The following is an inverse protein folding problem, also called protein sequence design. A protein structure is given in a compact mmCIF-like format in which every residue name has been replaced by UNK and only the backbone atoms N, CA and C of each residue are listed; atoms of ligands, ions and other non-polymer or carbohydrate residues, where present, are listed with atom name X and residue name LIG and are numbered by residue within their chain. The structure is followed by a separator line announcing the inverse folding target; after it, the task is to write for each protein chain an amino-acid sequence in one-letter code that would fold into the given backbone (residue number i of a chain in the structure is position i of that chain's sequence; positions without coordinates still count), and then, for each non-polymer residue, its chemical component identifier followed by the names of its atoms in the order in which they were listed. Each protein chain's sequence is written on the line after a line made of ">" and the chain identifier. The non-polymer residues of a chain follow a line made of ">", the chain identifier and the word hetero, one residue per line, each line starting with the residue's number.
data_IF_839946827184
#
_entry.id   IF_839946827184
#
_cell.length_a   1.000
_cell.length_b   1.000
_cell.length_c   1.000
_cell.angle_alpha   90.00
_cell.angle_beta   90.00
_cell.angle_gamma   90.00
#
_symmetry.space_group_name_H-M   'P 1'
#
loop_
_entity.id
_entity.type
_entity.pdbx_description
1 polymer ?
#
# COMPACT_ATOMS: atom_id res chain seq x y z
N UNK A 1 -10.20 -15.45 9.78
CA UNK A 1 -10.03 -13.74 9.01
C UNK A 1 -10.81 -13.04 9.71
N UNK A 2 -10.55 -11.71 9.65
CA UNK A 2 -11.85 -10.78 10.00
C UNK A 2 -12.86 -10.77 9.03
N UNK A 3 -14.16 -10.35 9.14
CA UNK A 3 -15.39 -10.33 8.27
C UNK A 3 -15.10 -8.87 8.20
N UNK A 4 -14.22 -8.37 6.70
CA UNK A 4 -14.34 -6.90 6.79
C UNK A 4 -15.16 -5.89 6.29
N UNK A 5 -16.36 -7.08 5.85
CA UNK A 5 -17.68 -6.25 5.92
C UNK A 5 -18.58 -5.89 7.03
N UNK A 6 -17.91 -6.28 8.04
CA UNK A 6 -18.36 -5.84 9.16
C UNK A 6 -17.80 -4.75 9.82
N UNK A 7 -18.73 -3.90 9.96
CA UNK A 7 -18.00 -2.35 10.56
C UNK A 7 -17.07 -2.26 12.02
N UNK A 8 -17.95 -2.92 12.86
CA UNK A 8 -17.25 -3.23 14.08
C UNK A 8 -16.06 -3.57 14.33
N UNK A 9 -15.73 -5.03 13.38
CA UNK A 9 -14.67 -5.64 12.91
C UNK A 9 -13.64 -4.27 12.46
N UNK A 10 -13.71 -3.87 11.60
CA UNK A 10 -12.73 -2.51 10.84
C UNK A 10 -12.74 -1.93 12.29
N UNK A 11 -13.29 -1.13 12.87
CA UNK A 11 -12.96 -0.57 13.75
C UNK A 11 -12.26 -0.63 14.94
N UNK A 12 -12.53 -2.02 15.17
CA UNK A 12 -11.41 -2.75 15.79
C UNK A 12 -10.25 -3.09 15.04
N UNK A 13 -10.21 -3.53 13.77
CA UNK A 13 -8.99 -3.49 13.47
C UNK A 13 -8.10 -2.33 13.38
N UNK A 14 -8.59 -0.99 12.89
CA UNK A 14 -8.51 0.03 13.08
C UNK A 14 -7.80 0.79 14.37
N UNK A 15 -8.22 0.54 15.26
CA UNK A 15 -8.01 0.90 17.08
C UNK A 15 -6.65 -0.37 17.33
N UNK A 16 -6.40 -1.46 16.62
CA UNK A 16 -5.24 -2.42 16.78
C UNK A 16 -4.05 -1.95 15.97
N UNK A 17 -4.73 -1.18 14.65
CA UNK A 17 -3.46 -0.16 13.78
C UNK A 17 -2.70 0.75 14.48
N UNK A 18 -4.01 1.48 15.30
CA UNK A 18 -3.44 2.65 15.80
C UNK A 18 -2.22 2.74 16.99
N UNK A 19 -2.69 1.09 17.79
CA UNK A 19 -1.60 0.77 18.95
C UNK A 19 -0.24 0.42 18.48
N UNK A 20 -0.46 0.20 17.26
CA UNK A 20 0.77 -0.47 16.24
C UNK A 20 1.54 0.69 16.38
N UNK A 21 1.38 1.58 15.76
CA UNK A 21 1.40 2.81 14.61
C UNK A 21 1.90 3.81 16.24
N UNK A 22 1.53 3.64 17.18
CA UNK A 22 1.50 4.17 18.30
C UNK A 22 3.16 4.26 18.53
N UNK A 23 3.48 2.58 18.79
CA UNK A 23 4.38 2.41 19.32
C UNK A 23 5.62 2.34 17.93
N UNK A 24 5.22 2.38 17.15
CA UNK A 24 6.09 2.22 15.66
C UNK A 24 6.63 3.70 15.49
N UNK A 25 5.77 4.65 16.08
CA UNK A 25 6.29 6.45 16.22
C UNK A 25 7.13 6.94 17.13
N UNK A 26 7.70 6.21 17.70
CA UNK A 26 8.60 6.12 19.23
C UNK A 26 9.95 6.66 18.46
N UNK A 27 10.15 5.87 17.58
CA UNK A 27 11.76 5.78 16.82
C UNK A 27 11.93 4.41 15.66
N UNK A 28 12.48 5.03 14.44
CA UNK A 28 12.70 4.38 13.14
C UNK A 28 13.36 3.67 13.32
N UNK A 29 13.02 2.89 12.17
CA UNK A 29 14.02 1.23 11.82
C UNK A 29 15.33 2.08 11.48
N UNK A 30 16.12 1.38 11.61
CA UNK A 30 17.70 1.61 12.00
C UNK A 30 18.37 0.87 10.40
N UNK A 31 17.81 -0.32 10.42
CA UNK A 31 18.17 -1.34 8.95
C UNK A 31 17.38 -1.81 8.03
N UNK A 32 15.60 -1.31 8.29
CA UNK A 32 14.72 -1.77 7.37
C UNK A 32 14.82 -0.49 5.98
N UNK A 33 14.34 -1.24 4.93
CA UNK A 33 14.15 -0.17 3.92
C UNK A 33 12.52 0.71 4.41
N UNK A 34 12.71 1.97 3.51
CA UNK A 34 11.30 2.47 3.79
C UNK A 34 10.79 2.17 2.14
N UNK A 35 9.16 2.31 2.71
CA UNK A 35 8.46 2.33 1.40
C UNK A 35 8.77 3.86 0.78
N UNK A 36 9.31 3.74 -0.31
CA UNK A 36 9.28 5.32 -1.36
C UNK A 36 9.31 4.55 -2.43
N UNK A 37 9.55 6.12 -3.50
CA UNK A 37 8.86 5.58 -5.25
C UNK A 37 10.47 4.80 -5.33
N UNK A 38 11.30 4.98 -4.97
CA UNK A 38 12.65 4.17 -5.31
C UNK A 38 12.43 2.78 -5.22
N UNK A 39 12.13 2.64 -4.34
CA UNK A 39 12.59 0.90 -3.50
C UNK A 39 11.21 0.22 -3.69
N UNK A 40 9.82 1.08 -3.97
CA UNK A 40 8.72 -0.10 -4.49
C UNK A 40 8.31 0.64 -5.81
N UNK A 41 8.72 1.53 -6.57
CA UNK A 41 8.77 1.74 -7.69
C UNK A 41 9.44 1.63 -8.97
N UNK A 42 10.92 2.54 -8.88
CA UNK A 42 11.40 2.69 -9.92
C UNK A 42 12.44 1.51 -9.63
N UNK A 43 13.11 0.85 -8.88
CA UNK A 43 13.96 -0.37 -9.12
C UNK A 43 13.31 -1.33 -9.09
N UNK A 44 11.98 -2.21 -8.67
CA UNK A 44 10.93 -3.29 -9.07
C UNK A 44 11.40 -2.70 -10.68
N UNK A 45 10.57 -1.80 -11.26
CA UNK A 45 10.45 -1.56 -12.68
C UNK A 45 11.78 -1.76 -13.38
N UNK A 46 13.25 -1.19 -12.87
CA UNK A 46 14.32 -1.37 -13.95
C UNK A 46 14.55 -2.71 -13.47
N UNK A 47 14.59 -3.42 -12.68
CA UNK A 47 14.96 -5.03 -12.19
C UNK A 47 13.70 -6.14 -13.98
N UNK A 48 12.92 -5.61 -13.02
CA UNK A 48 11.71 -6.22 -14.24
C UNK A 48 12.30 -6.27 -15.50
N UNK A 49 12.60 -5.07 -16.38
CA UNK A 49 13.27 -5.05 -17.17
C UNK A 49 14.45 -5.36 -18.02
N UNK A 50 15.41 -5.42 -16.95
CA UNK A 50 16.84 -5.96 -17.12
C UNK A 50 17.47 -7.48 -16.92
N UNK A 51 15.57 -8.43 -16.43
CA UNK A 51 15.60 -9.40 -16.28
C UNK A 51 14.64 -10.28 -17.47
N UNK A 52 14.36 -9.35 -18.46
CA UNK A 52 13.85 -10.22 -19.52
C UNK A 52 12.46 -10.77 -19.25
N UNK A 53 11.42 -10.42 -18.00
CA UNK A 53 10.56 -11.05 -17.28
C UNK A 53 9.08 -11.05 -17.85
N UNK A 54 8.96 -9.55 -18.47
CA UNK A 54 7.57 -9.49 -19.38
C UNK A 54 7.59 -10.54 -21.07
N UNK A 55 6.34 -10.65 -21.41
CA UNK A 55 6.43 -11.38 -22.71
C UNK A 55 7.00 -10.11 -23.83
N UNK A 56 7.53 -9.77 -24.63
CA UNK A 56 7.83 -9.40 -25.72
C UNK A 56 6.55 -8.37 -26.84
N UNK A 57 5.16 -8.83 -26.21
CA UNK A 57 4.39 -8.60 -27.02
C UNK A 57 3.84 -7.35 -26.55
N UNK A 58 4.00 -7.42 -24.87
CA UNK A 58 3.34 -6.51 -23.96
C UNK A 58 4.67 -5.35 -23.21
N UNK A 59 5.62 -5.92 -23.52
CA UNK A 59 6.59 -5.18 -22.55
C UNK A 59 7.11 -3.42 -22.80
N UNK A 60 6.56 -3.30 -23.99
CA UNK A 60 6.77 -1.69 -24.67
C UNK A 60 5.84 -1.06 -23.90
N UNK A 61 4.46 -1.69 -23.93
CA UNK A 61 3.31 -1.40 -23.62
C UNK A 61 3.25 -0.88 -21.70
N UNK A 62 3.45 -2.15 -21.59
CA UNK A 62 3.64 -2.01 -19.75
C UNK A 62 5.21 -1.19 -19.54
N UNK A 63 6.00 -0.65 -19.99
CA UNK A 63 7.15 0.06 -19.41
C UNK A 63 6.65 1.50 -19.94
N UNK A 64 5.72 1.61 -20.84
CA UNK A 64 5.49 3.08 -20.98
C UNK A 64 4.35 3.79 -20.29
N UNK A 65 3.30 2.62 -19.59
CA UNK A 65 1.99 3.05 -18.83
C UNK A 65 2.96 2.76 -17.49
N UNK A 66 4.19 2.17 -16.72
CA UNK A 66 4.79 2.09 -15.70
C UNK A 66 5.68 3.20 -15.59
N UNK A 67 5.92 3.97 -16.41
CA UNK A 67 7.02 5.20 -16.72
C UNK A 67 5.72 6.59 -16.25
N UNK A 68 4.81 6.61 -16.80
CA UNK A 68 3.62 7.36 -16.46
C UNK A 68 2.75 7.29 -15.45
N UNK A 69 3.13 6.37 -14.84
CA UNK A 69 2.32 6.10 -13.41
C UNK A 69 3.50 6.22 -12.45
N UNK A 70 4.63 6.21 -12.85
CA UNK A 70 5.77 6.52 -11.47
C UNK A 70 6.25 7.97 -11.19
N UNK A 71 5.48 8.79 -12.83
CA UNK A 71 6.14 10.41 -13.40
C UNK A 71 4.63 10.65 -11.93
N UNK A 72 3.34 10.21 -12.35
CA UNK A 72 2.26 10.69 -11.36
C UNK A 72 2.37 10.70 -9.74
N UNK A 73 3.34 9.57 -9.59
CA UNK A 73 3.69 9.12 -7.96
C UNK A 73 4.35 9.92 -7.90
N UNK A 74 5.52 10.58 -8.35
CA UNK A 74 6.60 11.48 -8.29
C UNK A 74 6.28 12.40 -8.00
N UNK A 75 5.40 13.25 -9.15
CA UNK A 75 5.15 14.31 -9.05
C UNK A 75 3.71 14.74 -7.06
N UNK A 76 3.28 13.72 -7.20
CA UNK A 76 2.27 13.91 -6.06
C UNK A 76 2.86 14.22 -5.37
N UNK A 77 1.50 15.85 -4.69
CA UNK A 77 2.69 17.01 -3.75
C UNK A 77 2.44 16.28 -2.93
N UNK A 78 1.73 15.15 -1.85
CA UNK A 78 2.05 14.95 -0.76
C UNK A 78 3.47 14.09 -0.44
N UNK A 79 3.97 13.23 -1.62
CA UNK A 79 5.00 12.65 -1.57
C UNK A 79 6.17 13.82 -1.75
N UNK A 80 5.99 14.18 -2.84
CA UNK A 80 7.45 15.26 -3.01
C UNK A 80 7.37 16.25 -2.03
N UNK A 81 6.42 16.70 -1.70
CA UNK A 81 6.15 17.48 -0.05
C UNK A 81 7.16 17.85 0.60
N UNK A 82 8.73 17.35 0.77
CA UNK A 82 10.00 17.58 1.47
C UNK A 82 10.88 18.59 0.90
N UNK A 83 10.44 19.38 -0.66
CA UNK A 83 11.28 20.13 -1.37
C UNK A 83 10.55 21.36 -1.97
N UNK A 84 10.27 21.60 -1.19
CA UNK A 84 9.96 23.50 -2.02
C UNK A 84 10.69 24.29 -0.98
N UNK A 85 11.60 25.28 -1.38
CA UNK A 85 12.95 26.09 -1.28
C UNK A 85 12.15 26.97 -0.08
N UNK A 86 12.59 27.12 0.97
CA UNK A 86 12.68 27.64 2.39
C UNK A 86 12.04 29.14 1.56
N UNK A 87 12.26 29.65 1.01
CA UNK A 87 11.59 31.20 1.03
C UNK A 87 9.90 31.00 0.28
N UNK A 88 9.14 29.97 0.94
CA UNK A 88 7.76 29.87 0.02
C UNK A 88 6.89 30.12 1.68
N UNK A 89 5.92 31.17 1.69
CA UNK A 89 5.11 30.88 3.11
C UNK A 89 4.20 29.78 3.30
N UNK A 90 3.98 28.84 2.24
CA UNK A 90 3.44 27.45 2.23
C UNK A 90 4.80 26.18 2.45
N UNK A 91 4.78 26.58 3.52
CA UNK A 91 4.98 25.29 4.53
C UNK A 91 4.51 24.17 4.55
N UNK A 92 4.28 22.95 3.59
CA UNK A 92 3.42 21.74 4.02
C UNK A 92 4.54 21.02 4.66
N UNK A 93 3.98 20.71 5.86
CA UNK A 93 5.06 19.38 6.70
C UNK A 93 4.82 18.37 5.91
N UNK A 94 5.96 17.32 6.24
CA UNK A 94 6.20 16.01 5.48
C UNK A 94 4.89 15.29 6.38
N UNK A 95 4.80 14.39 5.52
CA UNK A 95 4.23 13.38 6.34
C UNK A 95 4.87 12.32 7.22
N UNK A 96 4.15 12.41 8.37
CA UNK A 96 5.22 11.40 9.23
C UNK A 96 4.99 10.19 8.89
N UNK A 97 6.29 9.40 8.86
CA UNK A 97 6.82 8.16 8.89
C UNK A 97 6.62 7.32 9.67
N UNK A 98 6.18 6.35 10.36
CA UNK A 98 5.94 5.32 11.16
C UNK A 98 6.58 3.91 11.18
N UNK A 99 6.99 3.18 11.72
CA UNK A 99 7.21 1.58 11.72
C UNK A 99 5.57 1.15 11.48
N UNK A 100 5.84 0.43 10.04
CA UNK A 100 4.51 -0.42 9.44
C UNK A 100 4.47 -1.74 10.03
N UNK A 101 3.60 -2.25 9.76
CA UNK A 101 3.35 -3.87 9.13
C UNK A 101 3.92 -3.83 8.07
N UNK A 102 3.82 -2.95 6.94
CA UNK A 102 3.92 -2.22 5.65
C UNK A 102 3.07 -3.36 4.58
N UNK A 103 2.59 -4.82 5.12
CA UNK A 103 1.41 -5.56 4.21
C UNK A 103 0.76 -5.98 5.13
N UNK A 104 -0.34 -5.19 5.27
CA UNK A 104 -1.31 -5.29 6.32
C UNK A 104 -2.68 -5.72 5.52
N UNK A 105 -2.24 -6.72 4.80
CA UNK A 105 -3.76 -7.49 3.94
C UNK A 105 -4.48 -8.38 5.31
N UNK A 106 -5.84 -8.96 4.44
CA UNK A 106 -6.62 -9.42 5.33
C UNK A 106 -6.27 -11.04 5.85
N UNK A 107 -5.38 -11.56 5.21
CA UNK A 107 -4.72 -12.69 5.08
C UNK A 107 -3.67 -12.61 6.63
N UNK A 108 -3.34 -11.74 6.21
CA UNK A 108 -2.38 -11.32 7.52
C UNK A 108 -2.81 -11.00 9.01
N UNK A 109 -4.49 -10.96 8.96
CA UNK A 109 -4.74 -10.44 10.57
C UNK A 109 -5.78 -11.81 10.50
N UNK A 110 -5.32 -12.44 12.03
CA UNK A 110 -5.98 -13.89 12.35
C UNK A 110 -7.51 -12.91 13.22
N UNK A 111 -8.47 -13.70 13.49
CA UNK A 111 -9.39 -13.08 14.32
C UNK A 111 -9.80 -13.86 15.26
N UNK A 112 -9.78 -13.16 16.93
CA UNK A 112 -10.75 -14.25 18.25
C UNK A 112 -11.51 -13.58 17.85
N UNK A 113 -12.62 -14.78 18.32
CA UNK A 113 -14.06 -13.60 18.85
C UNK A 113 -14.31 -12.86 19.97
N UNK A 114 -14.41 -11.81 20.10
CA UNK A 114 -14.51 -10.31 20.95
C UNK A 114 -14.74 -11.00 22.54
N UNK A 115 -15.93 -12.09 22.44
CA UNK A 115 -16.17 -12.53 23.95
C UNK A 115 -15.17 -13.23 24.69
N UNK A 116 -13.70 -13.33 23.97
CA UNK A 116 -12.85 -14.24 24.46
C UNK A 116 -11.96 -13.09 25.41
N UNK A 117 -11.10 -13.37 26.17
CA UNK A 117 -9.99 -12.51 26.87
C UNK A 117 -9.04 -12.11 26.30
N UNK A 118 -8.80 -12.46 24.50
CA UNK A 118 -7.34 -12.86 23.82
C UNK A 118 -8.45 -12.01 22.27
N UNK A 119 -9.91 -11.54 22.33
CA UNK A 119 -10.95 -11.28 21.42
C UNK A 119 -10.26 -10.14 20.59
N UNK A 120 -10.29 -10.14 19.34
CA UNK A 120 -9.92 -9.19 18.19
C UNK A 120 -8.94 -9.43 17.48
N UNK A 121 -8.54 -8.57 16.16
CA UNK A 121 -7.28 -8.91 15.39
C UNK A 121 -5.97 -9.23 16.10
N UNK A 122 -5.23 -10.27 15.52
CA UNK A 122 -3.67 -10.41 15.82
C UNK A 122 -2.97 -9.98 14.58
N UNK A 123 -2.16 -9.66 14.56
CA UNK A 123 -1.36 -9.35 13.11
C UNK A 123 -0.20 -10.33 13.14
N UNK A 124 0.25 -10.90 12.41
CA UNK A 124 1.45 -11.59 11.62
C UNK A 124 2.19 -11.64 10.46
N UNK A 125 3.03 -12.41 10.41
CA UNK A 125 4.11 -11.76 8.98
C UNK A 125 4.24 -10.52 9.21
N UNK A 126 5.46 -10.11 10.19
CA UNK A 126 6.32 -8.62 9.90
C UNK A 126 7.51 -8.78 9.36
N UNK A 127 7.71 -9.84 8.41
CA UNK A 127 9.02 -9.74 7.29
C UNK A 127 8.89 -8.70 5.97
N UNK A 128 7.99 -7.97 6.03
CA UNK A 128 7.82 -6.45 4.93
C UNK A 128 7.17 -5.09 6.06
N UNK A 129 7.80 -5.28 7.43
CA UNK A 129 7.46 -4.25 8.34
C UNK A 129 8.83 -3.32 7.99
N UNK A 130 8.08 -1.86 7.68
CA UNK A 130 8.95 -0.92 7.14
C UNK A 130 8.66 0.28 7.61
N UNK A 131 9.35 1.97 7.03
CA UNK A 131 8.89 3.18 7.53
C UNK A 131 7.96 3.33 6.54
N UNK A 132 6.72 4.22 6.71
CA UNK A 132 6.13 4.93 5.85
C UNK A 132 4.90 5.76 6.46
N UNK A 133 4.07 5.61 5.51
CA UNK A 133 2.52 6.53 5.84
C UNK A 133 1.96 5.48 6.38
N UNK A 134 1.10 6.17 7.85
CA UNK A 134 0.06 5.36 8.02
C UNK A 134 -0.93 4.48 7.45
N UNK A 135 -1.43 5.18 6.89
CA UNK A 135 -2.50 4.97 5.33
C UNK A 135 -1.96 3.21 4.61
N UNK A 136 -0.98 3.70 4.69
CA UNK A 136 -0.29 2.16 4.10
C UNK A 136 -0.96 1.14 4.65
N UNK A 137 -0.88 0.55 5.94
CA UNK A 137 -1.97 -0.40 6.45
C UNK A 137 -2.94 -0.21 6.74
N UNK A 138 -4.11 0.69 6.10
CA UNK A 138 -5.22 0.53 6.34
C UNK A 138 -5.63 0.39 4.20
N UNK A 139 -5.34 0.81 3.59
CA UNK A 139 -6.02 0.85 2.15
C UNK A 139 -6.00 -0.61 1.86
N UNK A 140 -4.89 -1.70 2.03
CA UNK A 140 -5.32 -2.64 1.81
C UNK A 140 -6.40 -3.64 2.09
N UNK A 141 -6.85 -3.11 3.12
CA UNK A 141 -8.15 -3.81 4.20
C UNK A 141 -9.17 -3.90 3.31
N UNK A 142 -9.08 -2.50 2.23
CA UNK A 142 -10.66 -2.00 1.71
C UNK A 142 -10.87 -2.24 0.23
N UNK A 143 -11.57 -3.05 0.01
CA UNK A 143 -12.31 -3.60 -1.54
C UNK A 143 -13.78 -3.35 -1.81
N UNK A 144 -14.11 -3.95 -3.12
CA UNK A 144 -15.44 -3.44 -3.46
C UNK A 144 -15.31 -1.85 -3.95
N UNK A 145 -16.51 -1.28 -4.59
CA UNK A 145 -16.48 -0.43 -5.09
C UNK A 145 -16.07 0.90 -4.66
N UNK A 146 -15.72 1.89 -5.05
CA UNK A 146 -15.84 3.66 -4.38
C UNK A 146 -16.38 3.90 -2.80
N UNK A 147 -18.00 3.87 -3.20
CA UNK A 147 -18.51 3.89 -2.01
C UNK A 147 -18.69 2.88 -0.96
N UNK A 148 -18.36 1.78 -1.60
CA UNK A 148 -17.49 0.50 -0.38
C UNK A 148 -16.62 0.61 0.47
N UNK A 149 -15.56 1.62 -0.38
CA UNK A 149 -14.49 1.16 -0.11
C UNK A 149 -14.02 2.64 1.52
N UNK A 150 -15.12 3.75 0.84
CA UNK A 150 -15.05 4.71 1.66
C UNK A 150 -15.45 4.44 3.16
N UNK A 151 -16.85 3.71 2.66
CA UNK A 151 -17.89 3.58 3.92
C UNK A 151 -16.73 2.25 4.94
N UNK A 152 -15.82 1.50 4.22
CA UNK A 152 -14.76 0.51 4.90
C UNK A 152 -13.61 1.27 6.01
N UNK A 153 -13.40 2.76 4.77
CA UNK A 153 -12.19 3.65 5.55
C UNK A 153 -12.54 4.60 6.66
N UNK A 154 -13.72 4.77 6.83
CA UNK A 154 -14.47 5.40 7.63
C UNK A 154 -14.50 5.05 8.85
N UNK A 155 -15.46 3.68 8.65
CA UNK A 155 -14.41 2.65 10.11
C UNK A 155 -13.70 2.12 10.43
N UNK A 156 -12.66 1.88 9.84
CA UNK A 156 -11.06 2.09 10.39
C UNK A 156 -10.77 3.50 10.66
N UNK A 157 -10.87 4.60 10.14
CA UNK A 157 -10.52 5.70 11.01
C UNK A 157 -11.28 6.03 12.14
N UNK A 158 -12.50 5.42 12.28
CA UNK A 158 -13.15 6.31 13.61
C UNK A 158 -12.79 5.13 14.39
N UNK A 159 -11.99 3.58 14.55
CA UNK A 159 -10.99 3.11 15.56
C UNK A 159 -10.52 3.83 15.93
N UNK A 160 -9.40 3.84 14.64
CA UNK A 160 -8.24 4.49 14.88
C UNK A 160 -8.13 5.66 15.60
N UNK A 161 -8.62 6.60 15.49
CA UNK A 161 -9.08 7.92 16.45
C UNK A 161 -8.97 8.07 17.77
N UNK A 162 -9.63 6.82 18.13
CA UNK A 162 -10.03 6.67 19.61
C UNK A 162 -8.28 6.53 20.14
N UNK A 163 -7.17 6.19 19.69
CA UNK A 163 -6.60 6.14 20.20
C UNK A 163 -5.13 6.83 19.51
N UNK A 164 -4.98 7.26 18.26
CA UNK A 164 -4.34 7.88 17.70
C UNK A 164 -4.74 9.11 16.33
N UNK A 165 -4.78 10.39 16.61
CA UNK A 165 -5.06 10.77 15.22
C UNK A 165 -4.56 10.83 14.13
N UNK A 166 -5.26 10.64 13.19
CA UNK A 166 -5.00 10.83 11.79
C UNK A 166 -4.65 11.53 10.90
N UNK A 167 -3.45 11.58 9.59
CA UNK A 167 -3.34 12.77 9.18
C UNK A 167 -3.73 12.15 7.69
N UNK A 168 -5.06 13.79 7.77
CA UNK A 168 -6.11 13.33 6.98
C UNK A 168 -5.37 13.37 5.05
N UNK A 169 -4.23 14.09 5.04
CA UNK A 169 -3.56 14.10 3.53
C UNK A 169 -3.11 12.64 3.26
N UNK A 170 -2.98 11.92 3.81
CA UNK A 170 -2.48 10.77 3.92
C UNK A 170 -3.49 10.00 2.73
N UNK A 171 -4.90 10.15 2.80
CA UNK A 171 -5.98 9.75 2.45
C UNK A 171 -5.62 9.91 0.68
N UNK A 172 -4.92 10.97 -0.05
CA UNK A 172 -4.21 11.14 -1.17
C UNK A 172 -3.18 9.95 -1.53
N UNK A 173 -2.88 9.71 -0.88
CA UNK A 173 -1.53 8.71 -1.23
C UNK A 173 -2.53 7.06 -1.35
N UNK A 174 -3.44 6.87 -0.89
CA UNK A 174 -3.65 5.48 -1.31
C UNK A 174 -3.95 4.57 -2.68
N UNK A 175 -4.01 5.43 -3.79
CA UNK A 175 -3.73 5.48 -5.13
C UNK A 175 -2.25 5.21 -5.63
N UNK A 176 -1.25 6.12 -5.26
CA UNK A 176 0.06 6.39 -5.02
C UNK A 176 0.49 4.84 -4.62
N UNK A 177 0.30 4.35 -3.66
CA UNK A 177 0.67 3.42 -2.51
C UNK A 177 0.32 2.14 -3.40
N UNK A 178 -0.86 2.17 -4.19
CA UNK A 178 -1.49 1.24 -4.68
C UNK A 178 -0.77 0.98 -6.14
N UNK A 179 -0.41 1.52 -6.76
CA UNK A 179 0.47 1.66 -7.64
C UNK A 179 2.12 1.06 -7.32
N UNK A 180 2.55 1.68 -6.44
CA UNK A 180 3.50 0.95 -6.06
C UNK A 180 3.50 -0.26 -5.64
N UNK A 181 2.65 -0.97 -4.95
CA UNK A 181 3.18 -2.14 -4.81
C UNK A 181 2.49 -2.86 -5.89
N UNK A 182 1.92 -2.73 -6.90
CA UNK A 182 1.33 -3.20 -8.40
C UNK A 182 2.64 -3.37 -8.58
N UNK A 183 4.01 -2.88 -8.57
CA UNK A 183 4.94 -2.73 -9.71
C UNK A 183 6.06 -3.71 -8.79
N UNK A 184 5.91 -3.17 -7.56
CA UNK A 184 6.76 -4.07 -6.68
C UNK A 184 6.76 -5.56 -6.46
N UNK A 185 5.39 -5.86 -6.32
CA UNK A 185 4.56 -6.98 -6.35
C UNK A 185 5.10 -7.99 -7.20
N UNK A 186 5.07 -7.56 -8.57
CA UNK A 186 5.44 -8.24 -10.02
C UNK A 186 6.78 -8.57 -9.88
N UNK A 187 7.25 -7.28 -9.38
CA UNK A 187 9.14 -8.13 -9.18
C UNK A 187 9.35 -8.69 -8.37
N UNK A 188 8.59 -8.92 -6.66
CA UNK A 188 8.86 -9.81 -5.97
C UNK A 188 8.52 -11.00 -6.19
N UNK A 189 7.75 -11.27 -7.29
CA UNK A 189 7.22 -12.73 -7.46
C UNK A 189 8.19 -13.05 -8.33
N UNK A 190 8.71 -12.09 -9.18
CA UNK A 190 10.16 -12.59 -10.57
C UNK A 190 11.04 -12.95 -10.00
N UNK A 191 11.57 -11.93 -8.74
CA UNK A 191 12.72 -12.50 -8.58
C UNK A 191 13.01 -13.84 -7.56
N UNK A 192 11.36 -14.33 -7.04
CA UNK A 192 11.59 -15.83 -6.66
C UNK A 192 11.29 -16.54 -7.17
N UNK A 193 10.96 -16.29 -8.49
CA UNK A 193 10.70 -17.27 -9.21
C UNK A 193 11.19 -18.46 -9.54
N UNK A 194 12.61 -18.73 -9.25
CA UNK A 194 13.51 -20.26 -8.94
C UNK A 194 14.01 -20.82 -7.72
N UNK A 195 12.56 -20.58 -7.00
CA UNK A 195 12.27 -20.83 -5.81
C UNK A 195 11.31 -21.93 -6.18
N UNK A 196 11.24 -23.84 -6.25
CA UNK A 196 10.23 -24.34 -6.51
C UNK A 196 9.12 -24.49 -5.71
N UNK A 197 8.59 -23.48 -4.92
CA UNK A 197 7.58 -22.86 -4.25
C UNK A 197 6.67 -22.43 -4.85
N UNK A 198 7.40 -21.54 -5.41
CA UNK A 198 6.67 -20.00 -5.91
C UNK A 198 5.65 -20.45 -7.18
N UNK A 199 6.06 -21.00 -8.32
CA UNK A 199 5.37 -21.98 -9.26
C UNK A 199 4.14 -22.80 -9.01
N UNK A 200 4.42 -23.13 -7.95
CA UNK A 200 3.21 -23.98 -7.28
C UNK A 200 2.20 -23.23 -6.54
N UNK A 201 2.96 -22.40 -6.34
CA UNK A 201 1.24 -21.04 -5.60
C UNK A 201 1.12 -20.11 -6.31
N UNK A 202 1.84 -19.91 -7.37
CA UNK A 202 1.78 -18.82 -8.28
C UNK A 202 1.43 -19.37 -9.67
N UNK A 203 0.71 -20.16 -9.95
CA UNK A 203 0.68 -20.71 -11.50
C UNK A 203 0.06 -20.06 -12.26
N UNK A 204 0.02 -18.97 -12.55
CA UNK A 204 -0.56 -17.99 -13.03
C UNK A 204 0.66 -16.73 -13.16
N UNK A 205 1.20 -16.42 -12.48
CA UNK A 205 2.53 -15.24 -12.77
C UNK A 205 2.82 -15.81 -13.76
N UNK A 206 3.86 -14.56 -14.53
CA UNK A 206 4.49 -14.54 -15.63
C UNK A 206 3.76 -15.06 -17.28
N UNK A 207 2.08 -15.51 -17.35
CA UNK A 207 1.55 -15.56 -18.48
C UNK A 207 0.97 -14.69 -18.97
N UNK A 208 1.27 -14.19 -20.33
CA UNK A 208 0.63 -13.20 -20.99
C UNK A 208 -0.81 -12.80 -20.69
N UNK A 209 -1.31 -13.28 -20.22
CA UNK A 209 -2.67 -12.94 -19.95
C UNK A 209 -2.61 -12.06 -18.13
N UNK A 210 -1.45 -12.52 -17.09
CA UNK A 210 -1.29 -11.81 -16.23
C UNK A 210 -0.35 -10.35 -16.27
N UNK A 211 0.31 -10.91 -17.54
CA UNK A 211 1.10 -8.93 -18.02
C UNK A 211 -0.20 -8.25 -18.50
N UNK A 212 -1.00 -8.90 -19.12
CA UNK A 212 -2.01 -7.78 -20.01
C UNK A 212 -2.83 -7.26 -19.06
N UNK A 213 -2.93 -8.07 -17.87
CA UNK A 213 -3.84 -7.62 -16.20
C UNK A 213 -3.27 -6.57 -15.79
N UNK A 214 -1.65 -6.99 -15.51
CA UNK A 214 -0.97 -5.65 -14.95
C UNK A 214 -0.96 -4.65 -15.79
N UNK A 215 -0.65 -4.45 -16.79
CA UNK A 215 -0.93 -3.35 -17.95
C UNK A 215 -2.36 -2.77 -18.01
N UNK A 216 -3.27 -3.51 -17.64
CA UNK A 216 -4.89 -2.92 -17.37
C UNK A 216 -4.74 -1.82 -16.06
N UNK A 217 -4.46 -2.81 -15.04
CA UNK A 217 -4.31 -2.21 -13.87
C UNK A 217 -3.79 -1.29 -13.64
N UNK A 218 -2.27 -0.82 -14.35
CA UNK A 218 -1.69 0.39 -14.40
C UNK A 218 -2.44 1.91 -14.90
N UNK A 219 -3.12 1.50 -16.14
CA UNK A 219 -3.35 1.96 -16.85
C UNK A 219 -5.28 2.64 -15.51
N UNK A 220 -5.72 1.99 -15.13
CA UNK A 220 -6.68 2.19 -13.92
C UNK A 220 -6.35 2.87 -12.73
N UNK A 221 -4.76 2.61 -12.49
CA UNK A 221 -3.95 3.72 -11.16
C UNK A 221 -3.87 5.08 -12.22
N UNK A 222 -3.75 4.86 -13.15
CA UNK A 222 -3.15 6.36 -13.63
C UNK A 222 -4.65 7.04 -13.65
N UNK A 223 -5.28 6.76 -14.04
CA UNK A 223 -7.18 7.27 -14.06
C UNK A 223 -7.44 7.43 -12.68
N UNK A 224 -7.02 6.63 -11.65
CA UNK A 224 -7.26 6.53 -10.24
C UNK A 224 -6.54 7.62 -9.33
N UNK A 225 -5.26 7.67 -9.21
CA UNK A 225 -4.59 8.68 -9.35
C UNK A 225 -4.65 10.06 -9.93
N UNK A 226 -5.82 10.68 -10.77
CA UNK A 226 -5.98 11.99 -11.20
C UNK A 226 -7.46 12.37 -10.52
N UNK A 227 -7.87 10.93 -10.46
CA UNK A 227 -9.60 11.14 -9.40
C UNK A 227 -9.34 11.91 -8.14
N UNK A 228 -10.75 12.47 -7.46
CA UNK A 228 -10.85 13.45 -5.89
C UNK A 228 -9.94 11.78 -5.20
N UNK A 229 -9.66 11.78 -4.26
CA UNK A 229 -9.30 11.06 -2.89
C UNK A 229 -10.52 10.36 -1.99
N UNK A 230 -10.21 9.28 -1.63
CA UNK A 230 -11.58 8.81 -0.57
C UNK A 230 -11.20 10.19 0.11
N UNK A 231 -12.61 9.89 1.23
CA UNK A 231 -12.89 11.17 1.79
C UNK A 231 -13.99 10.50 3.15
N UNK A 232 -13.80 10.74 4.69
CA UNK A 232 -14.24 10.24 5.17
C UNK A 232 -14.49 11.89 6.28
N UNK A 233 -15.01 12.50 5.80
CA UNK A 233 -15.64 13.49 6.93
C UNK A 233 -14.71 14.86 6.74
#
# INVERSE_FOLDING_TARGET
>A
MPELDDFEVLESVGRFLARIHHVGAAQPFSSRPALDVHSFGTEPRDWLQTHDTLPLEVQRAWHTACDEALQLVSAHPVLAGGYRDSTSEDHIEPIRRLRLHGDCHPGNILWTPTDRPDGGPHFVDLDDARSGPAVQDLWMLLSGDRPQQTQQLCALLDGYEQLRPFDRRELALIEPLRTLRLIHYSAWLARRWSDPIFPINFPWFGSPDYWRGQLDMLHQQIDAMQAEPLNCG
#
